data_IF_673571933069
#
_entry.id   IF_673571933069
#
_cell.length_a   1.000
_cell.length_b   1.000
_cell.length_c   1.000
_cell.angle_alpha   90.00
_cell.angle_beta   90.00
_cell.angle_gamma   90.00
#
_symmetry.space_group_name_H-M   'P 1'
#
loop_
_entity.id
_entity.type
_entity.pdbx_description
1 polymer ?
#
# COMPACT_ATOMS: atom_id res chain seq x y z
N UNK A 1 -16.74 -21.17 -52.11
CA UNK A 1 -17.53 -20.39 -50.97
C UNK A 1 -16.65 -20.03 -49.93
N UNK A 2 -16.64 -18.67 -49.45
CA UNK A 2 -16.01 -18.16 -49.06
C UNK A 2 -15.51 -17.81 -47.58
N UNK A 3 -14.22 -17.97 -46.94
CA UNK A 3 -14.47 -17.80 -45.87
C UNK A 3 -14.69 -16.16 -45.02
N UNK A 4 -15.63 -15.88 -44.34
CA UNK A 4 -15.63 -14.99 -44.18
C UNK A 4 -14.97 -14.73 -42.55
N UNK A 5 -13.97 -13.71 -42.63
CA UNK A 5 -12.75 -13.30 -41.63
C UNK A 5 -13.91 -12.63 -40.66
N UNK A 6 -13.98 -12.58 -39.73
CA UNK A 6 -14.38 -12.32 -38.40
C UNK A 6 -13.69 -11.20 -37.63
N UNK A 7 -13.77 -9.74 -37.97
CA UNK A 7 -12.95 -8.59 -38.04
C UNK A 7 -13.59 -8.29 -36.51
N UNK A 8 -13.03 -8.42 -35.58
CA UNK A 8 -13.56 -8.12 -33.71
C UNK A 8 -12.74 -7.05 -33.53
N UNK A 9 -13.34 -5.63 -33.13
CA UNK A 9 -12.87 -4.40 -32.98
C UNK A 9 -12.10 -4.34 -31.60
N UNK A 10 -10.72 -3.58 -31.36
CA UNK A 10 -10.01 -3.87 -30.63
C UNK A 10 -9.84 -2.19 -29.89
N UNK A 11 -10.90 -2.29 -29.10
CA UNK A 11 -11.15 -1.03 -28.02
C UNK A 11 -12.08 -1.34 -26.54
N UNK A 12 -11.49 -2.35 -25.26
CA UNK A 12 -11.73 -2.27 -24.20
C UNK A 12 -10.81 -3.18 -23.31
N UNK A 13 -9.97 -2.54 -22.40
CA UNK A 13 -8.95 -2.82 -21.96
C UNK A 13 -9.18 -3.55 -20.75
N UNK A 14 -9.85 -4.74 -21.14
CA UNK A 14 -9.51 -6.30 -20.07
C UNK A 14 -8.54 -6.59 -20.71
N UNK A 15 -7.64 -6.66 -20.05
CA UNK A 15 -6.33 -8.11 -20.06
C UNK A 15 -7.01 -9.27 -20.05
N UNK A 16 -7.70 -9.66 -21.28
CA UNK A 16 -7.76 -11.13 -21.57
C UNK A 16 -6.40 -11.43 -21.92
N UNK A 17 -6.10 -12.59 -20.55
CA UNK A 17 -4.75 -13.26 -21.03
C UNK A 17 -4.92 -13.52 -22.64
N UNK A 18 -4.08 -13.23 -23.73
CA UNK A 18 -4.55 -14.19 -24.91
C UNK A 18 -4.48 -15.04 -24.44
N UNK A 19 -5.38 -16.80 -24.58
CA UNK A 19 -5.54 -17.30 -23.97
C UNK A 19 -4.46 -18.34 -23.96
N UNK A 20 -3.83 -18.31 -25.31
CA UNK A 20 -2.69 -18.91 -25.49
C UNK A 20 -2.05 -18.97 -24.50
N UNK A 21 -1.35 -17.49 -23.72
CA UNK A 21 -0.18 -17.21 -22.93
C UNK A 21 -0.51 -17.97 -21.63
N UNK A 22 -1.43 -18.55 -21.02
CA UNK A 22 -1.89 -18.92 -20.06
C UNK A 22 -1.33 -20.46 -20.09
N UNK A 23 -2.11 -21.06 -21.47
CA UNK A 23 -2.65 -22.54 -21.60
C UNK A 23 -0.99 -23.27 -22.69
N UNK A 24 -0.27 -21.81 -22.81
CA UNK A 24 0.93 -22.30 -23.67
C UNK A 24 1.78 -22.55 -22.24
N UNK A 25 2.20 -21.49 -21.31
CA UNK A 25 2.52 -22.10 -20.04
C UNK A 25 2.41 -23.31 -18.97
N UNK A 26 1.20 -23.85 -19.14
CA UNK A 26 1.17 -25.22 -18.63
C UNK A 26 1.68 -25.98 -19.46
N UNK A 27 1.90 -26.16 -20.56
CA UNK A 27 1.80 -27.38 -21.53
C UNK A 27 3.33 -27.07 -21.52
N UNK A 28 4.13 -25.61 -21.40
CA UNK A 28 5.55 -25.99 -21.34
C UNK A 28 6.11 -26.59 -20.07
N UNK A 29 5.23 -26.14 -18.48
CA UNK A 29 5.71 -26.76 -17.59
C UNK A 29 5.61 -28.39 -18.13
N UNK A 30 3.81 -28.98 -18.40
CA UNK A 30 3.89 -30.05 -17.82
C UNK A 30 4.93 -31.23 -18.62
N UNK A 31 5.56 -30.17 -19.94
CA UNK A 31 6.85 -31.28 -20.39
C UNK A 31 8.22 -31.52 -19.66
N UNK A 32 7.94 -30.82 -18.31
CA UNK A 32 9.18 -30.34 -17.33
C UNK A 32 8.69 -31.14 -15.87
N UNK A 33 9.97 -31.34 -14.89
CA UNK A 33 9.63 -31.56 -13.89
C UNK A 33 9.17 -30.91 -13.14
N UNK A 34 8.58 -30.97 -12.33
CA UNK A 34 8.05 -30.08 -11.15
C UNK A 34 8.83 -29.08 -10.73
N UNK A 35 10.34 -29.27 -10.31
CA UNK A 35 11.01 -28.63 -9.76
C UNK A 35 11.63 -27.50 -10.70
N UNK A 36 11.41 -27.42 -11.81
CA UNK A 36 11.43 -26.77 -13.11
C UNK A 36 10.62 -25.75 -13.65
N UNK A 37 9.52 -25.69 -13.01
CA UNK A 37 8.34 -24.99 -13.76
C UNK A 37 8.82 -23.26 -13.73
N UNK A 38 8.45 -22.46 -15.01
CA UNK A 38 8.75 -21.20 -14.76
C UNK A 38 7.81 -20.43 -15.33
N UNK A 39 6.96 -19.79 -14.84
CA UNK A 39 6.28 -19.17 -15.00
C UNK A 39 6.46 -17.46 -16.01
N UNK A 40 5.84 -17.29 -16.98
CA UNK A 40 5.66 -16.19 -17.41
C UNK A 40 5.26 -14.91 -16.54
N UNK A 41 5.55 -13.15 -16.90
CA UNK A 41 5.03 -12.43 -16.64
C UNK A 41 3.52 -11.92 -15.70
N UNK A 42 2.76 -12.08 -16.82
CA UNK A 42 1.52 -12.67 -17.20
C UNK A 42 0.88 -13.16 -16.03
N UNK A 43 1.19 -14.78 -16.26
CA UNK A 43 0.81 -15.62 -14.79
C UNK A 43 1.52 -15.18 -13.61
N UNK A 44 2.22 -14.53 -13.71
CA UNK A 44 2.55 -14.22 -11.90
C UNK A 44 2.03 -13.27 -11.31
N UNK A 45 1.03 -11.96 -12.38
CA UNK A 45 0.50 -11.52 -12.07
C UNK A 45 -1.05 -11.78 -12.03
N UNK A 46 -1.37 -12.83 -12.76
CA UNK A 46 -3.28 -13.65 -12.69
C UNK A 46 -3.02 -14.07 -11.32
N UNK A 47 -1.61 -15.19 -10.74
CA UNK A 47 -1.42 -15.86 -9.36
C UNK A 47 -1.66 -14.63 -8.34
N UNK A 48 -1.06 -13.84 -8.52
CA UNK A 48 -0.43 -12.38 -7.35
C UNK A 48 -2.39 -11.99 -7.30
N UNK A 49 -2.91 -11.56 -8.12
CA UNK A 49 -4.56 -11.16 -8.33
C UNK A 49 -5.26 -12.22 -7.77
N UNK A 50 -5.37 -13.21 -8.28
CA UNK A 50 -5.96 -14.39 -8.06
C UNK A 50 -5.47 -14.98 -6.41
N UNK A 51 -4.45 -14.51 -5.93
CA UNK A 51 -4.03 -14.84 -4.32
C UNK A 51 -4.59 -13.74 -3.48
N UNK A 52 -4.88 -12.14 -4.03
CA UNK A 52 -4.96 -11.32 -3.06
C UNK A 52 -6.92 -11.32 -3.18
N UNK A 53 -7.37 -11.59 -4.30
CA UNK A 53 -8.55 -10.84 -4.41
C UNK A 53 -10.06 -12.32 -3.70
N UNK A 54 -9.19 -14.06 -4.58
CA UNK A 54 -9.96 -14.62 -3.98
C UNK A 54 -9.12 -15.45 -2.07
N UNK A 55 -8.08 -15.14 -2.43
CA UNK A 55 -7.52 -15.88 -1.21
C UNK A 55 -6.57 -17.30 -1.16
N UNK A 56 -6.22 -17.17 -0.14
CA UNK A 56 -5.10 -18.72 0.13
C UNK A 56 -5.71 -20.00 -0.70
N UNK A 57 -7.27 -19.87 0.42
CA UNK A 57 -7.98 -21.28 -0.03
C UNK A 57 -8.17 -21.36 -1.47
N UNK A 58 -8.76 -20.74 -1.91
CA UNK A 58 -9.30 -20.42 -3.62
C UNK A 58 -7.92 -20.46 -4.52
N UNK A 59 -6.53 -19.90 -4.63
CA UNK A 59 -5.82 -19.72 -5.08
C UNK A 59 -5.14 -21.40 -4.71
N UNK A 60 -4.63 -22.31 -3.52
CA UNK A 60 -4.34 -23.34 -3.21
C UNK A 60 -5.26 -24.86 -4.26
N UNK A 61 -6.70 -24.35 -3.87
CA UNK A 61 -7.43 -25.41 -5.14
C UNK A 61 -7.38 -24.93 -6.31
N UNK A 62 -7.31 -23.75 -7.02
CA UNK A 62 -6.45 -24.05 -8.40
C UNK A 62 -4.71 -24.36 -8.71
N UNK A 63 -4.74 -23.87 -7.85
CA UNK A 63 -2.49 -24.86 -8.15
C UNK A 63 -3.15 -26.44 -8.41
N UNK A 64 -3.49 -27.11 -7.10
CA UNK A 64 -3.62 -28.03 -7.02
C UNK A 64 -4.79 -28.97 -7.83
N UNK A 65 -5.51 -28.21 -8.81
CA UNK A 65 -6.72 -29.20 -9.83
C UNK A 65 -5.90 -28.89 -11.02
N UNK A 66 -4.73 -27.48 -11.25
CA UNK A 66 -4.54 -27.00 -12.81
C UNK A 66 -2.80 -26.95 -12.52
N UNK A 67 -2.42 -28.10 -12.46
CA UNK A 67 -0.95 -28.93 -12.08
C UNK A 67 0.31 -27.96 -13.36
N UNK A 68 1.41 -26.92 -12.68
CA UNK A 68 2.09 -26.54 -13.39
C UNK A 68 1.29 -24.79 -14.15
N UNK A 69 0.36 -24.78 -13.87
CA UNK A 69 -0.62 -23.29 -14.50
C UNK A 69 -0.19 -21.81 -13.18
N UNK A 70 -0.27 -22.23 -12.19
CA UNK A 70 0.06 -21.16 -11.57
C UNK A 70 1.49 -21.40 -10.33
N UNK A 71 2.37 -20.80 -9.92
CA UNK A 71 3.28 -20.68 -8.49
C UNK A 71 3.04 -21.50 -7.61
N UNK A 72 3.71 -22.31 -6.84
CA UNK A 72 3.90 -22.69 -5.48
C UNK A 72 3.56 -21.33 -4.48
N UNK A 73 3.24 -21.21 -3.82
CA UNK A 73 2.86 -20.53 -2.43
C UNK A 73 4.77 -19.65 -2.09
N UNK A 74 5.68 -20.20 -1.96
CA UNK A 74 7.10 -19.28 -1.63
C UNK A 74 7.22 -18.83 -3.02
N UNK A 75 6.99 -18.88 -4.18
CA UNK A 75 7.77 -18.60 -5.08
C UNK A 75 6.29 -17.15 -5.53
N UNK A 76 5.49 -17.39 -5.04
CA UNK A 76 4.47 -16.41 -4.84
C UNK A 76 4.57 -15.19 -4.23
N UNK A 77 5.15 -15.92 -2.91
CA UNK A 77 5.49 -14.79 -1.87
C UNK A 77 6.96 -14.15 -2.31
N UNK A 78 7.39 -14.57 -2.79
CA UNK A 78 9.08 -14.20 -3.21
C UNK A 78 8.72 -13.23 -4.15
N UNK A 79 7.61 -13.16 -5.19
CA UNK A 79 7.59 -12.39 -5.82
C UNK A 79 6.65 -10.63 -5.69
N UNK A 80 5.57 -11.55 -4.52
CA UNK A 80 5.07 -10.04 -4.15
C UNK A 80 5.87 -9.40 -3.58
N UNK A 81 6.61 -9.98 -2.76
CA UNK A 81 8.44 -9.83 -2.14
C UNK A 81 8.80 -7.65 -3.01
N UNK A 82 8.86 -8.78 -4.21
CA UNK A 82 9.80 -7.92 -5.59
C UNK A 82 8.55 -7.11 -5.95
N UNK A 83 7.59 -6.81 -5.34
CA UNK A 83 6.65 -5.67 -6.51
C UNK A 83 6.71 -4.86 -5.90
N UNK A 84 7.51 -4.82 -4.16
CA UNK A 84 8.16 -3.17 -4.02
C UNK A 84 6.68 -2.95 -2.46
N UNK A 85 6.15 -3.90 -2.06
CA UNK A 85 4.06 -3.49 -1.58
C UNK A 85 5.21 -3.32 0.14
N UNK A 86 6.46 -3.95 0.51
CA UNK A 86 6.36 -3.80 2.00
C UNK A 86 6.45 -2.20 2.65
N UNK A 87 5.15 -2.10 3.08
CA UNK A 87 4.94 -0.66 3.68
C UNK A 87 5.97 -0.78 4.84
N UNK A 88 6.88 0.29 5.20
CA UNK A 88 7.77 0.66 6.05
C UNK A 88 6.54 1.23 7.28
N UNK A 89 6.98 1.27 8.30
CA UNK A 89 6.01 1.75 9.34
C UNK A 89 6.48 3.17 9.60
N UNK A 90 5.64 4.18 9.82
CA UNK A 90 6.18 5.81 9.90
C UNK A 90 6.83 6.23 8.25
N UNK A 91 6.35 5.82 7.58
CA UNK A 91 7.45 6.41 6.43
C UNK A 91 6.53 6.75 5.33
N UNK A 92 6.85 8.22 4.92
CA UNK A 92 6.06 9.20 3.53
C UNK A 92 6.11 7.93 2.20
N UNK A 93 5.14 7.69 1.29
CA UNK A 93 6.17 7.34 0.16
C UNK A 93 5.71 7.86 -1.22
N UNK A 94 6.50 9.49 -0.85
CA UNK A 94 6.02 10.58 -1.65
C UNK A 94 6.75 9.76 -3.36
N UNK A 95 7.51 8.75 -3.21
CA UNK A 95 8.60 8.09 -4.67
C UNK A 95 7.03 7.56 -5.11
N UNK A 96 6.27 6.97 -4.64
CA UNK A 96 5.25 5.73 -5.18
C UNK A 96 3.92 6.90 -5.38
N UNK A 97 3.80 7.74 -4.71
CA UNK A 97 2.97 8.62 -4.96
C UNK A 97 3.26 9.84 -6.06
N UNK A 98 4.54 10.10 -6.77
CA UNK A 98 4.96 10.43 -8.03
C UNK A 98 4.73 9.05 -8.76
N UNK A 99 5.04 8.07 -8.68
CA UNK A 99 4.71 6.78 -9.91
C UNK A 99 3.22 7.24 -9.84
N UNK A 100 2.75 6.62 -9.20
CA UNK A 100 0.84 6.97 -9.20
C UNK A 100 0.30 7.82 -9.69
N UNK A 101 0.95 8.75 -9.70
CA UNK A 101 0.87 10.51 -10.34
C UNK A 101 0.66 9.58 -11.83
N UNK A 102 1.85 9.79 -12.44
CA UNK A 102 2.82 9.49 -13.83
C UNK A 102 1.42 8.19 -14.25
N UNK A 103 1.04 7.51 -13.50
CA UNK A 103 0.26 6.59 -14.10
C UNK A 103 -1.03 6.49 -14.20
N UNK A 104 -2.05 7.23 -12.99
CA UNK A 104 -3.39 8.07 -13.62
C UNK A 104 -3.18 9.42 -13.78
N UNK A 105 -2.32 9.69 -14.31
CA UNK A 105 -2.46 11.17 -15.09
C UNK A 105 -3.18 11.89 -13.73
N UNK A 106 -2.67 12.61 -12.96
CA UNK A 106 -3.61 13.82 -12.20
C UNK A 106 -2.61 14.75 -11.32
N UNK A 107 -2.83 15.41 -11.14
CA UNK A 107 -2.44 16.85 -10.65
C UNK A 107 -2.65 17.43 -9.33
N UNK A 108 -4.11 17.17 -8.80
CA UNK A 108 -4.52 17.38 -8.03
C UNK A 108 -5.46 16.46 -7.10
N UNK A 109 -5.26 16.40 -5.73
CA UNK A 109 -5.38 14.92 -4.77
C UNK A 109 -6.18 15.66 -3.89
N UNK A 110 -7.11 14.90 -3.01
CA UNK A 110 -7.01 15.42 -1.50
C UNK A 110 -6.53 14.18 -0.65
N UNK A 111 -6.01 14.67 0.41
CA UNK A 111 -5.49 13.70 1.83
C UNK A 111 -6.70 13.10 2.95
N UNK A 112 -6.56 12.05 3.20
CA UNK A 112 -7.82 11.84 3.74
C UNK A 112 -6.58 11.42 5.88
N UNK A 113 -7.11 11.65 6.01
CA UNK A 113 -6.07 11.50 8.28
C UNK A 113 -6.95 10.67 8.62
N UNK A 114 -6.49 9.13 9.33
CA UNK A 114 -7.87 8.52 10.14
C UNK A 114 -7.35 7.41 10.79
N UNK A 115 -7.76 7.18 11.91
CA UNK A 115 -6.97 5.88 12.87
C UNK A 115 -8.15 5.04 13.18
N UNK A 116 -7.85 3.82 12.88
CA UNK A 116 -8.30 2.76 12.82
C UNK A 116 -7.54 1.91 14.29
N UNK A 117 -9.20 1.25 14.85
CA UNK A 117 -8.55 -0.07 15.71
C UNK A 117 -8.05 -0.92 15.16
N UNK A 118 -6.52 -1.09 15.72
CA UNK A 118 -5.50 -2.72 15.31
C UNK A 118 -5.81 -3.97 16.29
N UNK A 119 -5.46 -4.94 16.09
CA UNK A 119 -5.30 -6.22 16.65
C UNK A 119 -3.80 -5.68 17.21
N UNK A 120 -3.28 -6.16 18.84
CA UNK A 120 -2.17 -5.98 19.43
C UNK A 120 -1.31 -6.71 18.71
N UNK A 121 -0.44 -6.21 17.71
CA UNK A 121 0.52 -7.25 17.68
C UNK A 121 1.79 -6.68 16.90
N UNK A 122 2.92 -7.35 17.84
CA UNK A 122 3.84 -7.04 17.03
C UNK A 122 4.76 -8.09 16.46
N UNK A 123 6.01 -7.46 15.19
CA UNK A 123 6.22 -8.34 14.58
C UNK A 123 7.58 -7.44 13.83
N UNK A 124 8.77 -8.52 14.32
CA UNK A 124 9.87 -7.93 13.47
C UNK A 124 10.20 -8.16 12.40
N UNK A 125 10.86 -6.93 11.86
CA UNK A 125 11.20 -7.33 10.59
C UNK A 125 12.79 -7.49 10.43
N UNK A 126 13.42 -8.89 10.18
CA UNK A 126 14.55 -9.26 9.73
C UNK A 126 15.83 -8.64 8.88
N UNK A 127 14.86 -8.07 8.20
CA UNK A 127 15.46 -7.28 6.82
C UNK A 127 16.33 -5.89 7.42
N UNK A 128 15.36 -5.22 8.25
CA UNK A 128 15.51 -4.08 8.60
C UNK A 128 16.00 -4.22 10.56
N UNK A 129 16.25 -5.33 10.79
CA UNK A 129 16.35 -5.37 12.67
C UNK A 129 15.21 -4.43 13.24
N UNK A 130 14.45 -4.30 13.01
CA UNK A 130 13.30 -2.95 13.49
C UNK A 130 11.68 -3.72 13.51
N UNK A 131 11.53 -3.46 15.05
CA UNK A 131 9.94 -3.55 15.44
C UNK A 131 8.70 -2.76 15.07
N UNK A 132 7.85 -3.66 14.26
CA UNK A 132 6.55 -3.21 14.18
C UNK A 132 5.64 -3.23 15.20
N UNK A 133 4.84 -2.18 15.56
CA UNK A 133 3.41 -2.57 15.99
C UNK A 133 3.50 -1.93 17.96
N UNK A 134 4.37 -1.36 17.74
CA UNK A 134 4.95 0.08 18.82
C UNK A 134 3.80 1.55 18.61
N UNK A 135 3.83 2.09 19.24
CA UNK A 135 3.10 3.50 19.49
C UNK A 135 4.49 4.01 18.98
N UNK A 136 4.57 4.70 17.79
CA UNK A 136 5.83 5.48 16.99
C UNK A 136 5.93 7.49 17.70
N UNK A 137 6.84 7.40 18.25
CA UNK A 137 6.67 8.90 18.51
C UNK A 137 6.48 9.87 17.98
N UNK A 138 5.90 11.31 17.70
CA UNK A 138 5.92 11.66 16.67
C UNK A 138 7.06 13.66 17.28
N UNK A 139 7.48 13.81 15.97
CA UNK A 139 8.40 15.13 16.08
C UNK A 139 7.91 16.13 15.04
N UNK A 140 7.40 17.01 15.61
CA UNK A 140 6.50 18.19 15.29
C UNK A 140 5.39 17.46 14.37
N UNK A 141 4.39 16.24 14.84
CA UNK A 141 3.72 15.43 14.41
C UNK A 141 3.86 14.49 12.74
N UNK A 142 5.52 14.83 12.96
CA UNK A 142 5.75 13.72 11.51
C UNK A 142 6.31 12.29 12.46
N UNK A 143 6.30 11.13 12.34
CA UNK A 143 6.42 9.80 13.08
C UNK A 143 8.48 9.50 12.60
N UNK A 144 8.58 9.28 13.82
CA UNK A 144 10.15 9.02 14.18
C UNK A 144 10.27 7.90 12.86
N UNK A 145 10.65 7.46 11.93
CA UNK A 145 11.14 6.34 11.03
C UNK A 145 11.66 5.62 11.36
N UNK A 146 11.98 3.77 11.71
CA UNK A 146 12.32 3.12 12.20
C UNK A 146 12.89 3.22 13.93
N UNK A 147 12.10 3.44 14.39
CA UNK A 147 12.58 4.13 16.24
C UNK A 147 12.84 2.86 16.77
N UNK A 148 12.19 1.87 16.80
CA UNK A 148 12.81 0.63 17.23
C UNK A 148 13.97 -0.07 16.53
N UNK A 149 14.62 -0.05 15.70
CA UNK A 149 15.65 -0.59 15.15
C UNK A 149 16.37 -0.50 15.97
N UNK A 150 17.14 -1.86 16.06
CA UNK A 150 18.57 -1.90 16.87
C UNK A 150 19.39 -3.35 16.58
N UNK A 151 20.52 -3.47 16.65
CA UNK A 151 21.13 -4.47 16.47
C UNK A 151 21.40 -5.48 17.64
N UNK A 152 20.91 -4.95 18.99
CA UNK A 152 21.14 -5.31 20.43
C UNK A 152 19.88 -6.12 20.27
N UNK A 153 20.30 -7.33 20.76
CA UNK A 153 19.24 -8.72 21.45
C UNK A 153 18.94 -8.36 22.99
N UNK A 154 19.23 -7.39 23.61
CA UNK A 154 18.70 -7.00 25.11
C UNK A 154 17.70 -5.30 24.50
N UNK A 155 18.39 -5.08 23.70
CA UNK A 155 17.29 -3.46 23.55
C UNK A 155 15.76 -3.91 22.79
N UNK A 156 16.16 -5.12 21.90
CA UNK A 156 15.05 -5.96 21.22
C UNK A 156 13.82 -6.26 22.64
N UNK A 157 14.53 -7.26 23.28
CA UNK A 157 13.90 -7.42 24.07
C UNK A 157 13.30 -6.64 25.43
N UNK A 158 13.91 -5.71 25.61
CA UNK A 158 13.23 -4.32 26.42
C UNK A 158 12.34 -3.77 25.54
N UNK A 159 12.35 -3.52 24.72
CA UNK A 159 11.37 -3.11 23.48
C UNK A 159 10.20 -3.84 24.02
N UNK A 160 10.45 -4.94 23.72
CA UNK A 160 9.00 -6.03 23.92
C UNK A 160 8.33 -6.36 25.01
N UNK A 161 9.02 -6.01 26.12
CA UNK A 161 8.53 -6.28 27.88
C UNK A 161 8.08 -5.05 28.14
N UNK A 162 9.03 -4.04 28.07
CA UNK A 162 8.23 -2.86 28.28
C UNK A 162 7.68 -1.01 27.65
N UNK A 163 7.49 -1.60 26.50
CA UNK A 163 6.87 -0.58 25.31
C UNK A 163 5.21 -1.51 25.50
N UNK A 164 4.26 -0.31 25.52
CA UNK A 164 2.62 -0.90 25.24
C UNK A 164 2.60 -1.07 23.50
N UNK A 165 1.99 -2.11 23.34
CA UNK A 165 1.50 -2.02 21.93
C UNK A 165 0.64 -1.06 21.53
N UNK A 166 0.60 -0.97 20.27
CA UNK A 166 -0.43 0.36 19.18
C UNK A 166 -1.57 -0.72 19.45
N UNK A 167 -2.67 0.19 19.98
CA UNK A 167 -4.05 0.01 19.62
C UNK A 167 -4.64 0.81 18.59
N UNK A 168 -4.02 2.05 17.73
CA UNK A 168 -4.59 2.63 16.49
C UNK A 168 -3.20 2.69 15.43
N UNK A 169 -3.94 2.73 14.50
CA UNK A 169 -3.15 2.49 13.57
C UNK A 169 -3.58 4.32 12.45
N UNK A 170 -2.79 5.21 12.86
CA UNK A 170 -3.28 5.91 11.90
C UNK A 170 -2.68 5.89 10.59
N UNK A 171 -3.69 6.58 9.24
CA UNK A 171 -4.03 5.92 7.79
C UNK A 171 -3.62 7.31 7.11
N UNK A 172 -2.53 7.33 6.09
CA UNK A 172 -3.19 9.02 5.07
C UNK A 172 -2.91 7.83 3.81
N UNK A 173 -4.61 8.85 3.27
CA UNK A 173 -4.58 7.95 1.84
C UNK A 173 -4.31 9.60 1.04
N UNK A 174 -4.31 9.44 0.04
CA UNK A 174 -3.90 10.12 -1.33
C UNK A 174 -5.04 9.66 -2.01
N UNK A 175 -6.21 10.51 -2.36
CA UNK A 175 -7.07 10.11 -3.37
C UNK A 175 -7.06 11.65 -4.72
N UNK A 176 -6.63 10.76 -5.65
CA UNK A 176 -6.52 11.86 -7.15
C UNK A 176 -8.63 12.66 -7.00
N UNK A 177 -8.20 13.71 -6.85
CA UNK A 177 -9.73 14.58 -7.42
C UNK A 177 -10.30 14.34 -8.46
N UNK A 178 -9.24 14.73 -9.54
CA UNK A 178 -9.52 14.58 -11.01
C UNK A 178 -8.30 13.86 -11.52
N UNK A 179 -9.03 12.74 -12.10
CA UNK A 179 -8.17 12.06 -12.97
C UNK A 179 -8.13 11.94 -14.80
N UNK A 180 -7.42 11.83 -15.26
CA UNK A 180 -7.54 11.26 -16.74
C UNK A 180 -8.46 10.03 -16.73
N UNK A 181 -8.37 8.90 -16.19
CA UNK A 181 -8.57 7.58 -16.01
C UNK A 181 -9.58 7.82 -15.14
N UNK A 182 -11.19 7.87 -15.56
CA UNK A 182 -12.17 7.69 -13.92
C UNK A 182 -12.03 6.33 -13.60
N UNK A 183 -11.65 5.35 -14.67
CA UNK A 183 -11.79 3.96 -13.89
C UNK A 183 -10.19 3.38 -13.38
N UNK A 184 -9.68 4.58 -13.22
CA UNK A 184 -8.04 4.21 -12.33
C UNK A 184 -8.26 4.73 -10.62
N UNK A 185 -8.86 5.80 -10.44
CA UNK A 185 -8.94 6.32 -9.25
C UNK A 185 -8.93 6.73 -8.16
N UNK A 186 -7.99 4.99 -8.24
CA UNK A 186 -7.63 4.28 -6.65
C UNK A 186 -6.87 5.18 -5.56
N UNK A 187 -7.48 5.51 -4.42
CA UNK A 187 -6.38 5.85 -3.16
C UNK A 187 -5.21 5.30 -3.11
N UNK A 188 -3.98 6.28 -2.93
CA UNK A 188 -2.76 5.44 -2.55
C UNK A 188 -2.99 5.49 -1.25
N UNK A 189 -2.26 4.88 -0.15
CA UNK A 189 -1.87 4.81 1.00
C UNK A 189 -0.15 5.22 1.27
N UNK A 190 -0.15 6.72 1.66
CA UNK A 190 0.97 7.52 1.82
C UNK A 190 2.06 6.77 3.14
N UNK A 191 1.08 7.09 4.13
CA UNK A 191 2.03 6.24 5.43
C UNK A 191 0.95 5.81 6.22
N UNK A 192 1.37 4.80 7.12
CA UNK A 192 0.78 4.17 8.15
C UNK A 192 1.68 4.04 9.25
N UNK A 193 1.12 4.30 10.74
CA UNK A 193 1.75 4.11 11.54
C UNK A 193 1.09 3.94 13.14
N UNK A 194 1.56 3.19 14.21
CA UNK A 194 0.89 2.71 15.58
C UNK A 194 0.92 4.54 16.02
N UNK A 195 -0.10 4.93 16.66
CA UNK A 195 0.43 5.76 17.74
C UNK A 195 -1.14 5.61 18.93
N UNK A 196 -0.49 6.11 20.20
CA UNK A 196 -1.05 6.20 21.11
C UNK A 196 -2.20 7.33 21.52
N UNK A 197 -2.85 8.25 20.65
CA UNK A 197 -3.32 9.48 21.02
C UNK A 197 -2.85 10.35 21.60
N UNK A 198 -1.29 10.39 22.17
CA UNK A 198 -1.06 11.52 22.42
C UNK A 198 -0.53 13.05 22.16
N UNK A 199 -0.85 12.72 20.99
CA UNK A 199 -0.52 14.03 19.89
C UNK A 199 -1.99 15.23 19.41
N UNK A 200 -1.01 16.70 19.76
CA UNK A 200 -1.82 17.78 19.98
C UNK A 200 -2.28 18.18 18.58
N UNK A 201 -3.15 19.08 18.51
CA UNK A 201 -3.74 19.89 16.96
C UNK A 201 -2.50 20.42 16.42
N UNK A 202 -1.22 21.22 17.10
CA UNK A 202 -0.22 21.53 16.13
C UNK A 202 0.70 20.55 15.53
N UNK A 203 0.51 19.42 16.05
CA UNK A 203 0.93 18.34 15.46
C UNK A 203 0.53 17.61 14.38
N UNK A 204 -0.64 17.99 13.83
CA UNK A 204 -1.60 17.43 13.35
C UNK A 204 -1.19 18.80 11.75
N UNK A 205 -1.57 19.53 12.35
CA UNK A 205 -1.06 21.19 11.55
C UNK A 205 -0.01 21.12 10.67
N UNK A 206 1.35 20.53 11.70
CA UNK A 206 2.14 20.73 11.01
C UNK A 206 2.72 19.65 9.98
N UNK A 207 2.16 18.51 10.22
CA UNK A 207 2.32 17.23 9.75
C UNK A 207 1.52 17.79 8.12
N UNK A 208 0.16 18.30 8.71
CA UNK A 208 -0.46 18.62 7.06
C UNK A 208 0.32 19.62 6.30
N UNK A 209 1.22 20.60 6.79
CA UNK A 209 1.92 21.40 6.01
C UNK A 209 3.35 20.84 5.24
N UNK A 210 3.46 19.97 6.57
CA UNK A 210 4.76 18.61 5.96
C UNK A 210 4.19 18.00 4.39
N UNK A 211 2.97 16.91 4.61
CA UNK A 211 2.48 16.92 3.78
C UNK A 211 1.95 17.30 2.75
N UNK A 212 1.65 18.12 2.55
CA UNK A 212 1.58 19.13 1.13
C UNK A 212 2.88 19.86 0.73
N UNK A 213 3.79 20.04 1.48
CA UNK A 213 5.08 20.70 0.91
C UNK A 213 6.13 19.51 0.70
N UNK A 214 5.52 18.05 0.70
CA UNK A 214 6.68 17.16 0.28
C UNK A 214 5.78 16.40 -1.17
N UNK A 215 4.24 16.55 -1.09
CA UNK A 215 3.26 16.00 -2.00
C UNK A 215 3.80 16.91 -3.40
N UNK A 216 3.98 18.42 -3.01
CA UNK A 216 4.42 19.19 -4.37
C UNK A 216 5.27 19.51 -4.65
N UNK A 217 6.58 18.15 -4.35
CA UNK A 217 7.76 18.00 -5.05
C UNK A 217 7.63 17.15 -5.93
N UNK A 218 6.60 16.07 -5.63
CA UNK A 218 6.16 14.81 -6.29
C UNK A 218 5.29 15.08 -7.02
N UNK A 219 4.81 16.39 -7.83
CA UNK A 219 3.79 17.24 -8.64
C UNK A 219 2.39 17.13 -8.47
N UNK A 220 2.07 16.52 -7.08
CA UNK A 220 0.61 16.21 -6.49
C UNK A 220 -0.05 18.00 -5.57
N UNK A 221 -0.60 18.58 -6.23
CA UNK A 221 -1.14 19.40 -5.39
C UNK A 221 -2.38 18.53 -4.43
N UNK A 222 -2.31 18.76 -2.96
CA UNK A 222 -3.19 18.19 -1.76
C UNK A 222 -4.11 19.99 -1.69
N UNK A 223 -5.09 19.52 -2.04
CA UNK A 223 -6.15 20.63 -2.03
C UNK A 223 -6.93 20.86 -0.70
N UNK A 224 -7.30 19.56 -0.01
CA UNK A 224 -8.41 19.61 0.85
C UNK A 224 -7.64 18.54 2.21
N UNK A 225 -7.46 18.45 2.98
CA UNK A 225 -7.90 16.76 4.11
C UNK A 225 -8.96 16.75 4.96
N UNK A 226 -9.09 15.77 4.84
CA UNK A 226 -10.26 15.38 5.18
C UNK A 226 -10.12 14.56 6.48
N UNK A 227 -10.67 14.38 7.71
CA UNK A 227 -10.35 13.51 8.51
C UNK A 227 -11.50 13.63 10.09
N UNK A 228 -11.62 12.86 10.41
CA UNK A 228 -12.89 12.34 11.30
C UNK A 228 -12.99 13.51 12.39
N UNK A 229 -13.92 13.37 13.16
CA UNK A 229 -14.55 14.77 14.22
C UNK A 229 -13.86 14.44 15.34
N UNK A 230 -12.36 14.24 15.49
CA UNK A 230 -11.84 14.21 16.91
C UNK A 230 -11.29 15.44 17.53
N UNK A 231 -11.81 16.03 18.49
CA UNK A 231 -11.16 17.39 18.87
C UNK A 231 -10.20 18.02 18.63
N UNK A 232 -9.04 17.08 18.33
CA UNK A 232 -7.38 17.87 18.04
C UNK A 232 -7.11 18.13 16.44
N UNK A 233 -8.17 16.95 15.63
CA UNK A 233 -8.44 17.32 14.20
C UNK A 233 -9.15 18.55 13.93
N UNK A 234 -10.31 18.70 14.72
CA UNK A 234 -11.16 20.22 14.64
C UNK A 234 -10.68 21.44 15.01
N UNK A 235 -9.79 21.18 15.89
CA UNK A 235 -8.70 22.45 16.45
C UNK A 235 -7.82 22.53 15.50
N UNK A 236 -7.12 21.30 14.67
CA UNK A 236 -6.20 21.70 13.67
C UNK A 236 -7.21 22.29 12.61
N UNK A 237 -8.10 21.80 12.09
CA UNK A 237 -9.13 22.76 11.39
C UNK A 237 -8.94 23.92 11.02
N UNK A 238 -9.69 24.44 12.28
CA UNK A 238 -10.15 25.37 12.82
C UNK A 238 -8.62 26.82 12.77
N UNK A 239 -7.45 25.85 13.37
CA UNK A 239 -6.20 26.99 13.28
C UNK A 239 -6.10 26.72 11.60
N UNK A 240 -5.95 25.94 10.52
CA UNK A 240 -5.45 26.07 9.52
C UNK A 240 -6.34 27.00 8.12
N UNK A 241 -7.52 26.94 9.27
CA UNK A 241 -8.56 28.03 8.26
C UNK A 241 -8.67 29.48 9.11
N UNK A 242 -8.08 29.82 9.60
CA UNK A 242 -8.33 30.92 10.51
C UNK A 242 -9.65 31.25 10.91
N UNK A 243 -10.46 30.14 11.33
CA UNK A 243 -12.11 30.44 11.85
C UNK A 243 -11.90 30.56 13.16
N UNK A 244 -12.45 31.93 13.65
CA UNK A 244 -12.48 32.54 14.71
C UNK A 244 -11.15 33.41 15.22
N UNK A 245 -10.01 33.63 14.22
CA UNK A 245 -9.15 34.94 14.77
C UNK A 245 -9.78 35.88 14.46
N UNK A 246 -10.24 36.02 15.57
CA UNK A 246 -10.52 37.43 16.28
C UNK A 246 -9.60 38.21 16.04
N UNK A 247 -8.95 39.48 15.26
CA UNK A 247 -8.24 40.64 15.84
C UNK A 247 -8.38 41.51 17.20
#
# INVERSE_FOLDING_TARGET
MGKKAVSIDTKKGIILLRDTVFIENIFSNLSKNNNNYRYSEHVQLFAQSLHIFDGRNAYEFVRLNLLGAIPDLSTLDDSLGKTGTCIEEGIFRYNILQTHQKSVGYDIAVCSEDATAVIKRVSYNSTTNTFSGFPISLKHGIPCSRQFQTDSFDELKSCFENKDKTHYLNVHMVKPLIASNPYSSSPLLLAAYGINNNFKAIDVLNRWIWMFKNARQSNVRIVAFATDCDPRYLLAMRLATGFFWKN
#
